data_IF_660061448561
#
_entry.id   IF_660061448561
#
_cell.length_a   1.000
_cell.length_b   1.000
_cell.length_c   1.000
_cell.angle_alpha   90.00
_cell.angle_beta   90.00
_cell.angle_gamma   90.00
#
_symmetry.space_group_name_H-M   'P 1'
#
loop_
_entity.id
_entity.type
_entity.pdbx_description
1 polymer ?
#
# COMPACT_ATOMS: atom_id res chain seq x y z
N UNK A 1 4.22 1.48 -5.80
CA UNK A 1 4.58 1.15 -5.08
C UNK A 1 4.02 0.02 -4.40
N UNK A 2 3.97 -0.71 -3.28
CA UNK A 2 3.71 -1.94 -3.20
C UNK A 2 2.76 -1.62 -1.65
N UNK A 3 1.59 -2.67 -1.89
CA UNK A 3 0.83 -2.78 -0.88
C UNK A 3 0.49 -4.61 -0.19
N UNK A 4 0.89 -4.70 0.66
CA UNK A 4 0.81 -6.05 1.55
C UNK A 4 -0.21 -6.09 2.94
N UNK A 5 -1.17 -7.06 2.85
CA UNK A 5 -1.74 -7.16 4.17
C UNK A 5 -1.81 -8.52 4.51
N UNK A 6 -1.38 -8.01 5.88
CA UNK A 6 -1.03 -9.33 7.02
C UNK A 6 -1.54 -9.30 8.05
N UNK A 7 -1.06 -10.18 9.32
CA UNK A 7 -1.50 -10.34 10.44
C UNK A 7 -0.76 -9.34 11.33
N UNK A 8 -1.75 -8.14 12.19
CA UNK A 8 -0.82 -7.20 12.81
C UNK A 8 0.39 -7.68 13.88
N UNK A 9 0.08 -8.60 14.19
CA UNK A 9 1.78 -9.00 14.84
C UNK A 9 2.77 -8.85 13.95
N UNK A 10 2.95 -9.08 13.07
CA UNK A 10 3.95 -8.89 12.59
C UNK A 10 4.45 -7.62 11.74
N UNK A 11 3.10 -6.60 12.52
CA UNK A 11 3.90 -5.44 11.57
C UNK A 11 4.71 -4.33 12.36
N UNK A 12 5.06 -4.23 13.42
CA UNK A 12 6.54 -4.09 14.49
C UNK A 12 7.84 -4.55 13.77
N UNK A 13 7.91 -5.83 12.78
CA UNK A 13 9.06 -6.16 12.95
C UNK A 13 9.02 -5.71 10.85
N UNK A 14 7.98 -5.85 10.36
CA UNK A 14 8.33 -4.88 8.89
C UNK A 14 8.27 -3.67 8.90
N UNK A 15 7.60 -2.48 10.05
CA UNK A 15 8.16 -1.66 10.28
C UNK A 15 9.86 -1.29 10.51
N UNK A 16 10.03 -2.06 11.24
CA UNK A 16 11.86 -2.05 11.94
C UNK A 16 12.24 -2.10 10.44
N UNK A 17 12.20 -3.08 9.69
CA UNK A 17 13.06 -3.50 8.53
C UNK A 17 13.06 -1.97 7.21
N UNK A 18 11.62 -1.48 6.95
CA UNK A 18 11.48 -0.62 6.68
C UNK A 18 12.34 0.80 7.21
N UNK A 19 11.97 1.15 8.46
CA UNK A 19 12.74 2.29 8.57
C UNK A 19 14.45 1.95 8.81
N UNK A 20 15.26 0.42 9.11
CA UNK A 20 16.57 0.97 8.57
C UNK A 20 16.76 0.98 7.46
N UNK A 21 15.78 0.64 6.41
CA UNK A 21 16.00 0.84 4.80
C UNK A 21 15.82 2.07 4.34
N UNK A 22 15.21 3.36 5.29
CA UNK A 22 14.82 4.53 4.98
C UNK A 22 13.78 4.01 3.71
N UNK A 23 12.96 3.72 4.19
CA UNK A 23 11.55 2.91 2.87
C UNK A 23 10.91 4.03 3.67
N UNK A 24 9.93 4.88 2.89
CA UNK A 24 8.72 5.69 3.53
C UNK A 24 7.66 4.44 3.80
N UNK A 25 6.55 4.54 4.37
CA UNK A 25 5.32 3.69 4.45
C UNK A 25 3.80 4.48 5.13
N UNK A 26 2.64 3.56 4.60
CA UNK A 26 1.71 3.87 5.52
C UNK A 26 1.14 2.95 6.00
N UNK A 27 0.44 2.75 6.86
CA UNK A 27 0.19 1.59 7.82
C UNK A 27 -1.64 2.26 7.79
N UNK A 28 -2.53 1.08 7.66
CA UNK A 28 -4.32 1.34 7.70
C UNK A 28 -4.33 0.03 8.39
N UNK A 29 -5.58 0.07 9.22
CA UNK A 29 -5.63 -1.19 10.13
C UNK A 29 -6.95 -1.52 9.03
N UNK A 30 -6.85 -3.00 8.63
CA UNK A 30 -7.98 -3.26 7.60
C UNK A 30 -8.45 -4.70 8.41
N UNK A 31 -9.56 -4.40 9.17
CA UNK A 31 -10.73 -5.26 10.02
C UNK A 31 -9.91 -6.19 11.22
N UNK A 32 -10.28 -7.15 11.46
CA UNK A 32 -10.02 -7.80 12.75
C UNK A 32 -8.06 -8.28 12.52
N UNK A 33 -7.47 -7.55 13.57
CA UNK A 33 -6.32 -8.25 13.55
C UNK A 33 -5.02 -8.19 12.58
N UNK A 34 -5.51 -7.05 11.03
CA UNK A 34 -5.10 -7.26 9.61
C UNK A 34 -4.62 -6.04 9.55
N UNK A 35 -3.80 -5.41 8.90
CA UNK A 35 -3.33 -4.31 8.45
C UNK A 35 -3.10 -4.28 6.96
N UNK A 36 -3.21 -3.23 6.56
CA UNK A 36 -2.88 -2.70 5.24
C UNK A 36 -1.46 -2.62 5.20
N UNK A 37 -0.41 -2.27 4.71
CA UNK A 37 1.20 -1.73 4.69
C UNK A 37 1.57 -1.68 2.95
N UNK A 38 1.70 -0.01 2.86
CA UNK A 38 1.79 0.33 1.88
C UNK A 38 3.37 1.36 1.91
N UNK A 39 4.39 0.60 1.11
CA UNK A 39 5.88 1.21 0.90
C UNK A 39 5.85 1.60 -0.11
N UNK A 40 6.70 2.60 -0.50
CA UNK A 40 7.23 2.72 -1.98
C UNK A 40 7.94 4.01 -1.78
N UNK A 41 7.59 4.99 -3.04
CA UNK A 41 8.25 6.09 -3.68
C UNK A 41 8.02 7.36 -2.46
N UNK A 42 7.99 8.60 -2.03
CA UNK A 42 7.52 9.67 -1.01
C UNK A 42 6.21 9.65 -2.04
N UNK A 43 6.49 10.20 -3.01
CA UNK A 43 5.27 10.86 -4.28
C UNK A 43 4.00 9.93 -3.73
N UNK A 44 4.04 8.82 -4.05
CA UNK A 44 2.89 7.22 -3.94
C UNK A 44 2.57 7.37 -2.44
N UNK A 45 3.59 7.67 -1.37
CA UNK A 45 3.26 8.02 0.26
C UNK A 45 2.45 8.95 0.40
N UNK A 46 2.41 10.12 -0.19
CA UNK A 46 1.68 11.46 -0.38
C UNK A 46 0.53 11.14 -0.71
N UNK A 47 0.47 10.55 -1.81
CA UNK A 47 -1.14 10.19 -2.30
C UNK A 47 -1.64 9.71 -1.33
N UNK A 48 -1.27 8.40 -1.12
CA UNK A 48 -1.96 7.13 0.01
C UNK A 48 -2.16 7.98 0.99
N UNK A 49 -1.65 9.03 1.79
CA UNK A 49 -2.07 9.57 2.71
C UNK A 49 -3.24 10.60 2.90
N UNK A 50 -3.41 11.01 1.50
CA UNK A 50 -4.49 11.76 1.07
C UNK A 50 -5.66 10.90 1.00
N UNK A 51 -5.85 9.68 -0.20
CA UNK A 51 -7.12 9.14 -0.17
C UNK A 51 -7.34 7.63 0.64
N UNK A 52 -6.17 7.27 1.99
CA UNK A 52 -6.74 5.69 2.43
C UNK A 52 -7.04 6.75 4.14
N UNK A 53 -7.85 7.19 4.41
CA UNK A 53 -8.37 8.20 5.42
C UNK A 53 -9.92 7.02 5.66
N UNK A 54 -10.21 5.82 4.65
CA UNK A 54 -11.54 5.15 4.78
C UNK A 54 -10.74 3.98 4.63
N UNK A 55 -11.71 3.00 4.51
CA UNK A 55 -11.26 1.41 4.32
C UNK A 55 -11.24 1.27 2.81
N UNK A 56 -10.13 0.56 2.38
CA UNK A 56 -9.87 0.32 1.07
C UNK A 56 -11.46 -0.10 0.30
N UNK A 57 -12.70 -0.76 0.64
CA UNK A 57 -13.84 -1.46 0.22
C UNK A 57 -14.66 0.02 0.28
N UNK A 58 -14.61 1.24 0.93
CA UNK A 58 -15.03 2.65 0.85
C UNK A 58 -14.42 3.68 0.26
N UNK A 59 -13.64 3.51 -0.27
CA UNK A 59 -13.20 4.44 -1.71
C UNK A 59 -14.02 4.59 -2.93
N UNK A 60 -13.89 5.84 -2.87
CA UNK A 60 -14.86 6.23 -4.89
C UNK A 60 -13.83 5.49 -5.38
N UNK A 61 -15.19 5.19 -7.38
CA UNK A 61 -14.36 4.74 -8.05
C UNK A 61 -13.43 5.82 -8.98
N UNK A 62 -12.97 7.12 -8.22
CA UNK A 62 -12.37 7.82 -8.21
C UNK A 62 -11.03 7.41 -7.70
N UNK A 63 -11.14 7.14 -6.39
CA UNK A 63 -10.03 7.18 -5.57
C UNK A 63 -9.30 5.48 -5.77
N UNK A 64 -10.51 4.82 -6.00
CA UNK A 64 -9.72 2.96 -5.83
C UNK A 64 -8.91 3.03 -7.87
N UNK A 65 -9.61 3.92 -8.55
CA UNK A 65 -8.94 3.82 -10.03
C UNK A 65 -7.45 4.54 -9.72
N UNK A 66 -6.96 5.81 -8.87
CA UNK A 66 -5.66 6.06 -8.84
C UNK A 66 -5.19 5.38 -7.66
N UNK A 67 -5.76 4.26 -6.66
CA UNK A 67 -4.95 3.45 -5.82
C UNK A 67 -4.10 2.44 -6.84
N UNK A 68 -5.59 1.71 -7.67
CA UNK A 68 -4.96 0.93 -8.44
C UNK A 68 -4.12 0.98 -9.86
N UNK A 69 -4.03 2.41 -10.00
CA UNK A 69 -2.93 2.82 -10.92
C UNK A 69 -1.62 3.10 -10.10
N UNK A 70 -1.88 3.48 -9.16
CA UNK A 70 -0.26 3.38 -8.13
C UNK A 70 0.17 2.06 -8.17
N UNK A 71 -0.48 0.74 -7.49
CA UNK A 71 -0.34 -0.43 -7.49
C UNK A 71 0.19 -0.73 -8.40
N UNK A 72 -0.51 -0.36 -9.69
CA UNK A 72 -0.38 -0.99 -11.61
C UNK A 72 0.76 -0.47 -11.84
N UNK A 73 1.49 0.28 -11.28
CA UNK A 73 3.26 0.50 -11.67
C UNK A 73 4.03 -0.44 -12.23
N UNK A 74 3.55 -1.71 -11.48
CA UNK A 74 4.05 -2.74 -11.91
C UNK A 74 3.32 -3.90 -12.93
N UNK A 75 2.03 -3.32 -13.16
CA UNK A 75 1.03 -4.09 -14.06
C UNK A 75 1.87 -3.83 -15.39
N UNK A 76 2.56 -3.05 -15.91
CA UNK A 76 3.18 -3.31 -17.41
C UNK A 76 4.51 -4.99 -17.58
N UNK A 77 5.09 -4.91 -16.12
CA UNK A 77 6.03 -5.80 -15.80
C UNK A 77 5.50 -7.54 -15.80
N UNK A 78 3.93 -6.92 -15.17
CA UNK A 78 3.01 -8.43 -14.53
C UNK A 78 2.71 -8.64 -16.00
N UNK A 79 2.27 -7.71 -16.71
CA UNK A 79 1.77 -8.57 -18.02
C UNK A 79 2.74 -8.76 -19.35
N UNK A 80 3.61 -8.26 -19.21
CA UNK A 80 4.87 -8.83 -20.09
C UNK A 80 5.79 -10.07 -19.16
N UNK A 81 5.14 -10.54 -17.75
CA UNK A 81 5.76 -11.73 -17.78
C UNK A 81 4.68 -13.17 -18.34
N UNK A 82 3.35 -12.63 -18.88
CA UNK A 82 2.45 -13.99 -19.48
C UNK A 82 1.83 -12.98 -20.43
N UNK A 83 2.88 -12.15 -21.32
CA UNK A 83 3.16 -12.28 -22.72
C UNK A 83 4.43 -13.05 -23.19
#
# INVERSE_FOLDING_TARGET
MVLYTFNRRYLEFAEQRLQRQQIQYVVQPAGRGTVNLFFGSSECMDAIRLMVTRPLNELSPEEDFILGALLGYDIRRQCERYC
#
